data_IF_056600099453
#
_entry.id   IF_056600099453
#
_cell.length_a   1.000
_cell.length_b   1.000
_cell.length_c   1.000
_cell.angle_alpha   90.00
_cell.angle_beta   90.00
_cell.angle_gamma   90.00
#
_symmetry.space_group_name_H-M   'P 1'
#
loop_
_entity.id
_entity.type
_entity.pdbx_description
1 polymer ?
#
# COMPACT_ATOMS: atom_id res chain seq x y z
N UNK A 1 -3.98 22.07 19.74
CA UNK A 1 -3.74 21.71 18.71
C UNK A 1 -4.79 20.53 17.94
N UNK A 2 -5.05 20.83 16.93
CA UNK A 2 -6.25 20.18 16.12
C UNK A 2 -5.78 18.80 16.10
N UNK A 3 -6.87 17.73 15.78
CA UNK A 3 -6.44 16.22 15.42
C UNK A 3 -6.44 16.16 14.42
N UNK A 4 -5.92 16.94 13.18
CA UNK A 4 -5.93 16.72 11.80
C UNK A 4 -4.31 16.55 12.14
N UNK A 5 -3.38 16.72 12.96
CA UNK A 5 -1.57 16.32 13.17
C UNK A 5 -1.66 15.00 13.31
N UNK A 6 -2.87 14.29 13.74
CA UNK A 6 -2.32 12.69 14.08
C UNK A 6 -2.77 11.93 12.93
N UNK A 7 -3.31 12.35 11.69
CA UNK A 7 -3.95 11.20 10.65
C UNK A 7 -3.46 11.76 9.56
N UNK A 8 -2.43 10.47 9.17
CA UNK A 8 -1.42 10.47 7.66
C UNK A 8 -2.95 10.79 6.49
N UNK A 9 -3.99 9.98 6.46
CA UNK A 9 -5.14 10.19 5.49
C UNK A 9 -6.10 10.24 5.91
N UNK A 10 -7.15 11.09 5.59
CA UNK A 10 -8.36 10.77 5.62
C UNK A 10 -9.49 10.99 4.66
N UNK A 11 -10.17 10.45 4.38
CA UNK A 11 -10.98 10.60 3.24
C UNK A 11 -12.46 11.42 3.42
N UNK A 12 -13.38 11.92 2.79
CA UNK A 12 -14.48 12.41 3.36
C UNK A 12 -15.15 12.32 2.15
N UNK A 13 -16.46 11.25 2.41
CA UNK A 13 -17.59 10.69 1.52
C UNK A 13 -16.91 10.28 0.21
N UNK A 14 -16.02 10.03 0.22
CA UNK A 14 -15.12 9.80 -1.07
C UNK A 14 -16.28 9.03 -2.22
N UNK A 15 -16.01 9.03 -3.67
CA UNK A 15 -16.32 8.48 -4.22
C UNK A 15 -15.34 8.22 -5.43
N UNK A 16 -15.53 6.80 -5.55
CA UNK A 16 -13.93 5.98 -6.46
C UNK A 16 -14.78 4.93 -7.85
N UNK A 17 -14.11 5.71 -8.76
CA UNK A 17 -14.60 5.21 -10.36
C UNK A 17 -13.77 5.79 -11.56
N UNK A 18 -14.54 5.34 -12.38
CA UNK A 18 -14.01 5.75 -13.43
C UNK A 18 -15.15 6.87 -14.87
N UNK A 19 -14.59 8.20 -14.81
CA UNK A 19 -15.73 9.09 -15.57
C UNK A 19 -15.43 8.65 -16.95
N UNK A 20 -16.08 8.94 -17.59
CA UNK A 20 -16.37 8.44 -19.40
C UNK A 20 -17.04 9.42 -19.66
N UNK A 21 -17.15 10.22 -20.72
CA UNK A 21 -17.55 11.27 -21.74
C UNK A 21 -19.06 11.44 -21.31
N UNK A 22 -19.70 9.82 -21.30
CA UNK A 22 -20.93 10.37 -20.81
C UNK A 22 -21.75 9.38 -20.11
N UNK A 23 -20.94 8.47 -18.97
CA UNK A 23 -21.66 7.27 -18.25
C UNK A 23 -20.62 8.25 -17.01
N UNK A 24 -20.51 7.69 -16.11
CA UNK A 24 -19.48 7.25 -14.38
C UNK A 24 -20.39 5.80 -14.11
N UNK A 25 -18.46 5.13 -13.64
CA UNK A 25 -18.98 4.11 -12.95
C UNK A 25 -18.15 3.98 -12.29
N UNK A 26 -18.93 3.75 -10.96
CA UNK A 26 -18.95 4.16 -9.87
C UNK A 26 -18.51 2.52 -8.94
N UNK A 27 -17.37 2.56 -8.42
CA UNK A 27 -16.58 1.47 -8.15
C UNK A 27 -16.83 1.07 -6.51
N UNK A 28 -16.71 2.19 -5.44
CA UNK A 28 -16.80 2.45 -4.40
C UNK A 28 -17.73 3.84 -3.68
N UNK A 29 -17.98 4.01 -3.07
CA UNK A 29 -19.05 5.03 -2.40
C UNK A 29 -19.05 5.02 -1.11
N UNK A 30 -19.26 6.71 -0.95
CA UNK A 30 -19.25 7.04 0.44
C UNK A 30 -18.03 6.78 1.40
N UNK A 31 -16.53 6.52 0.96
CA UNK A 31 -15.55 6.08 1.94
C UNK A 31 -14.89 7.45 2.56
N UNK A 32 -15.29 6.94 3.81
CA UNK A 32 -15.40 7.72 4.58
C UNK A 32 -14.07 7.17 5.75
N UNK A 33 -12.28 6.91 6.19
CA UNK A 33 -12.10 6.23 6.21
C UNK A 33 -10.52 7.33 7.22
N UNK A 34 -10.14 6.94 8.43
CA UNK A 34 -8.99 7.63 8.58
C UNK A 34 -7.92 6.90 9.13
N UNK A 35 -6.68 7.03 8.61
CA UNK A 35 -5.46 6.20 9.01
C UNK A 35 -4.19 7.01 9.58
N UNK A 36 -4.07 6.47 10.89
CA UNK A 36 -2.68 7.06 11.69
C UNK A 36 -1.74 7.17 11.01
N UNK A 37 -0.86 7.68 11.59
CA UNK A 37 0.69 7.46 10.81
C UNK A 37 1.48 6.60 11.68
N UNK A 38 1.96 5.87 11.42
CA UNK A 38 3.14 5.11 11.45
C UNK A 38 2.74 3.29 11.48
N UNK A 39 1.20 3.70 11.01
CA UNK A 39 0.41 2.53 11.26
C UNK A 39 0.81 1.10 9.81
N UNK A 40 0.53 0.10 10.06
CA UNK A 40 0.51 -0.61 8.50
C UNK A 40 -0.92 -0.99 8.76
N UNK A 41 -1.38 -0.71 7.45
CA UNK A 41 -2.54 -0.78 7.01
C UNK A 41 -2.55 -2.15 6.06
N UNK A 42 -3.71 -3.01 5.88
CA UNK A 42 -4.26 -4.02 4.77
C UNK A 42 -5.59 -3.21 4.26
N UNK A 43 -5.19 -3.60 2.95
CA UNK A 43 -6.90 -3.25 2.10
C UNK A 43 -6.90 -4.50 1.92
N UNK A 44 -8.56 -4.84 2.29
CA UNK A 44 -9.30 -6.48 1.69
C UNK A 44 -10.06 -6.42 0.77
N UNK A 45 -10.37 -7.41 0.31
CA UNK A 45 -11.80 -7.31 -1.00
C UNK A 45 -11.56 -8.30 -1.36
N UNK A 46 -12.88 -8.64 -2.74
CA UNK A 46 -12.65 -9.57 -3.64
C UNK A 46 -11.80 -8.60 -4.83
N UNK A 47 -11.54 -9.89 -5.92
CA UNK A 47 -10.82 -9.35 -6.98
C UNK A 47 -11.50 -8.77 -8.05
N UNK A 48 -11.15 -7.89 -8.51
CA UNK A 48 -11.93 -6.81 -9.23
C UNK A 48 -12.92 -5.60 -8.59
N UNK A 49 -13.08 -5.62 -7.12
CA UNK A 49 -13.89 -4.67 -5.69
C UNK A 49 -13.28 -3.58 -5.50
N UNK A 50 -12.33 -3.22 -6.42
CA UNK A 50 -12.09 -1.29 -6.44
C UNK A 50 -10.67 -1.27 -5.76
N UNK A 51 -10.05 -2.48 -5.42
CA UNK A 51 -8.51 -1.92 -4.16
C UNK A 51 -7.93 -1.27 -4.69
N UNK A 52 -7.20 -1.63 -6.33
CA UNK A 52 -6.07 -0.53 -7.02
C UNK A 52 -7.06 0.43 -7.52
N UNK A 53 -8.09 0.56 -7.58
CA UNK A 53 -8.99 2.09 -7.80
C UNK A 53 -8.74 2.90 -6.69
N UNK A 54 -8.82 2.49 -5.31
CA UNK A 54 -8.72 3.28 -4.40
C UNK A 54 -7.71 3.47 -3.78
N UNK A 55 -6.52 2.64 -4.01
CA UNK A 55 -5.22 2.91 -3.71
C UNK A 55 -4.72 4.02 -4.26
N UNK A 56 -5.13 3.85 -6.33
CA UNK A 56 -4.77 5.17 -7.15
C UNK A 56 -5.61 6.04 -7.03
N UNK A 57 -6.60 6.46 -6.31
CA UNK A 57 -7.33 7.73 -5.97
C UNK A 57 -6.96 8.58 -4.85
N UNK A 58 -6.07 7.54 -3.89
CA UNK A 58 -5.76 7.97 -2.50
C UNK A 58 -4.02 8.68 -2.57
N UNK A 59 -3.79 8.68 -3.58
CA UNK A 59 -2.42 9.01 -4.31
C UNK A 59 -2.41 9.76 -5.19
N UNK A 60 -3.75 10.08 -5.89
CA UNK A 60 -4.04 11.21 -6.87
C UNK A 60 -3.63 11.07 -8.09
N UNK A 61 -3.26 9.71 -8.52
CA UNK A 61 -3.31 9.30 -10.10
C UNK A 61 -4.10 9.13 -10.64
N UNK A 62 -5.72 8.88 -9.66
CA UNK A 62 -7.24 8.95 -10.52
C UNK A 62 -7.75 9.69 -9.82
N UNK A 63 -8.44 10.81 -10.48
CA UNK A 63 -9.22 11.55 -9.77
C UNK A 63 -10.49 10.94 -8.83
N UNK A 64 -10.52 11.74 -8.35
CA UNK A 64 -12.06 11.19 -7.36
C UNK A 64 -13.07 11.50 -8.11
N UNK A 65 -14.17 10.58 -8.43
CA UNK A 65 -15.63 10.97 -8.85
C UNK A 65 -16.06 11.85 -8.17
N UNK A 66 -16.49 12.15 -6.54
CA UNK A 66 -16.51 12.73 -5.79
C UNK A 66 -15.87 13.25 -4.09
N UNK A 67 -15.96 13.70 -3.25
CA UNK A 67 -15.45 13.57 -2.20
C UNK A 67 -14.09 14.18 -1.76
N UNK A 68 -13.53 14.32 -0.60
CA UNK A 68 -12.47 14.58 -0.71
C UNK A 68 -11.48 13.58 -0.15
N UNK A 69 -9.89 13.35 -0.27
CA UNK A 69 -8.79 12.74 -0.07
C UNK A 69 -7.84 14.04 0.56
N UNK A 70 -7.82 13.81 2.13
CA UNK A 70 -6.50 14.84 2.88
C UNK A 70 -5.77 13.85 3.46
N UNK A 71 -4.20 14.70 3.08
CA UNK A 71 -3.01 14.27 3.04
C UNK A 71 -2.42 15.11 4.15
N UNK A 72 -1.76 14.24 5.22
CA UNK A 72 -1.52 15.36 6.21
C UNK A 72 -2.28 16.42 6.74
N UNK A 73 -3.55 16.62 6.76
CA UNK A 73 -4.60 17.59 6.99
C UNK A 73 -4.86 18.21 5.82
N UNK A 74 -4.44 18.06 4.75
CA UNK A 74 -4.64 19.19 3.20
C UNK A 74 -5.04 18.49 2.50
N UNK A 75 -6.15 18.82 1.62
CA UNK A 75 -6.70 18.56 0.35
C UNK A 75 -5.94 17.75 -0.67
N UNK A 76 -5.79 16.73 -1.21
CA UNK A 76 -4.72 16.27 -1.88
C UNK A 76 -4.58 17.10 -3.49
N UNK A 77 -5.81 17.77 -4.24
CA UNK A 77 -5.45 18.87 -4.76
C UNK A 77 -5.04 19.79 -4.55
N UNK A 78 -4.76 20.05 -3.46
CA UNK A 78 -4.15 21.70 -3.04
C UNK A 78 -2.26 21.10 -3.26
N UNK A 79 -1.80 19.99 -3.60
CA UNK A 79 -0.48 19.74 -3.99
C UNK A 79 -0.51 19.50 -5.08
N UNK A 80 1.11 19.93 -5.64
CA UNK A 80 1.64 19.16 -6.84
C UNK A 80 2.07 18.05 -7.38
N UNK A 81 2.26 17.59 -8.27
CA UNK A 81 2.60 16.15 -8.43
C UNK A 81 4.19 16.30 -7.31
N UNK A 82 5.35 16.91 -7.75
CA UNK A 82 6.49 16.91 -6.91
C UNK A 82 6.45 16.82 -5.54
N UNK A 83 5.41 17.69 -4.64
CA UNK A 83 4.91 17.52 -3.66
C UNK A 83 4.64 16.05 -3.14
N UNK A 84 3.30 15.75 -4.06
CA UNK A 84 3.28 14.62 -3.73
C UNK A 84 4.49 13.52 -3.42
N UNK A 85 5.27 13.47 -4.76
CA UNK A 85 6.30 12.67 -4.70
C UNK A 85 7.29 12.59 -3.42
N UNK A 86 7.29 13.88 -3.11
CA UNK A 86 8.16 13.98 -1.55
C UNK A 86 7.22 13.17 -0.24
N UNK A 87 5.91 12.87 -0.44
CA UNK A 87 4.87 12.39 0.50
C UNK A 87 4.65 11.03 0.34
N UNK A 88 4.01 10.45 -1.06
CA UNK A 88 3.88 9.46 -1.03
C UNK A 88 4.84 8.80 -2.32
N UNK A 89 5.06 7.05 -1.69
CA UNK A 89 5.55 6.72 -2.88
C UNK A 89 5.41 5.43 -2.98
N UNK A 90 4.67 4.61 -4.00
CA UNK A 90 4.18 3.83 -4.32
C UNK A 90 5.27 2.30 -5.49
N UNK A 91 4.37 1.06 -4.64
CA UNK A 91 5.04 0.07 -5.21
C UNK A 91 3.93 -0.31 -6.06
N UNK A 92 4.11 -0.82 -7.35
CA UNK A 92 3.29 -1.23 -8.02
C UNK A 92 3.67 -2.86 -8.73
N UNK A 93 2.92 -3.48 -9.22
CA UNK A 93 3.01 -5.02 -9.73
C UNK A 93 3.41 -5.39 -10.68
N UNK A 94 3.60 -4.06 -11.64
CA UNK A 94 3.68 -3.77 -13.40
C UNK A 94 5.07 -4.46 -13.40
N UNK A 95 5.50 -5.22 -14.31
CA UNK A 95 6.45 -5.46 -14.92
C UNK A 95 7.49 -3.91 -14.87
N UNK A 96 8.77 -4.45 -14.51
CA UNK A 96 9.49 -3.49 -15.10
C UNK A 96 9.97 -3.34 -17.00
N UNK A 97 9.83 -2.36 -17.39
CA UNK A 97 10.45 -2.19 -18.53
C UNK A 97 12.51 -2.99 -18.79
N UNK A 98 12.42 -3.98 -19.77
CA UNK A 98 13.82 -4.60 -19.83
C UNK A 98 14.64 -3.12 -19.82
N UNK A 99 15.73 -3.21 -19.31
CA UNK A 99 16.74 -2.64 -18.98
C UNK A 99 17.88 -3.04 -18.15
N UNK A 100 19.39 -2.60 -18.43
CA UNK A 100 20.50 -2.55 -17.85
C UNK A 100 20.75 -2.24 -16.39
N UNK A 101 19.73 -1.88 -16.11
CA UNK A 101 19.76 -1.38 -14.72
C UNK A 101 20.41 -2.10 -13.17
N UNK A 102 21.30 -1.86 -12.31
CA UNK A 102 21.62 -2.85 -11.70
C UNK A 102 20.58 -2.40 -10.56
N UNK A 103 20.42 -3.00 -9.17
CA UNK A 103 19.85 -3.04 -7.77
C UNK A 103 20.36 -1.70 -7.43
N UNK A 104 21.34 -1.12 -7.63
CA UNK A 104 21.81 0.19 -6.80
C UNK A 104 21.12 1.41 -7.51
N UNK A 105 20.70 1.11 -9.18
CA UNK A 105 20.47 2.52 -10.03
C UNK A 105 19.18 2.38 -9.95
N UNK A 106 17.99 1.09 -9.97
CA UNK A 106 16.50 0.52 -9.50
C UNK A 106 16.09 1.68 -8.20
N UNK A 107 17.17 1.27 -7.15
CA UNK A 107 17.03 2.26 -5.77
C UNK A 107 16.98 3.62 -6.03
N UNK A 108 18.10 4.25 -6.86
CA UNK A 108 18.74 5.41 -6.76
C UNK A 108 17.42 6.01 -7.56
N UNK A 109 16.18 5.80 -8.61
CA UNK A 109 15.71 5.96 -8.98
C UNK A 109 14.53 6.32 -8.06
N UNK A 110 14.19 6.12 -6.73
CA UNK A 110 13.45 6.69 -6.02
C UNK A 110 13.59 8.21 -5.37
N UNK A 111 15.78 8.45 -5.40
CA UNK A 111 15.30 9.37 -5.24
C UNK A 111 15.07 10.89 -6.31
N UNK A 112 14.64 10.59 -7.34
CA UNK A 112 14.53 11.37 -8.27
C UNK A 112 13.40 13.18 -8.15
N UNK A 113 12.82 12.76 -7.31
CA UNK A 113 12.35 13.76 -6.82
C UNK A 113 13.01 14.81 -5.89
N UNK A 114 14.18 14.41 -5.33
CA UNK A 114 15.02 15.11 -4.82
C UNK A 114 16.59 15.82 -5.43
N UNK A 115 16.55 14.82 -6.92
CA UNK A 115 17.81 15.30 -7.46
C UNK A 115 17.73 16.51 -8.88
N UNK A 116 18.33 16.93 -9.01
CA UNK A 116 18.53 18.00 -10.29
C UNK A 116 17.99 17.36 -11.61
N UNK A 117 17.74 18.51 -12.84
CA UNK A 117 17.17 17.73 -14.29
C UNK A 117 18.29 16.74 -14.81
N UNK A 118 19.55 16.93 -14.00
CA UNK A 118 20.71 15.68 -14.69
C UNK A 118 20.49 14.77 -13.74
N UNK A 119 19.84 14.51 -12.94
CA UNK A 119 19.89 13.35 -11.70
C UNK A 119 21.11 13.23 -11.23
N UNK A 120 21.77 14.01 -10.79
CA UNK A 120 22.63 13.71 -9.81
C UNK A 120 22.58 13.71 -8.82
N UNK A 121 22.95 12.53 -8.30
CA UNK A 121 22.94 12.22 -6.75
C UNK A 121 23.91 13.07 -5.30
N UNK A 122 23.30 12.95 -4.91
CA UNK A 122 24.45 13.76 -3.96
C UNK A 122 24.80 12.82 -2.62
N UNK A 123 25.46 13.04 -1.50
CA UNK A 123 26.06 12.38 -0.62
C UNK A 123 24.81 11.91 0.25
N UNK A 124 24.02 12.49 0.49
CA UNK A 124 22.67 12.30 1.22
C UNK A 124 21.92 11.47 0.53
N UNK A 125 21.82 11.53 -0.83
CA UNK A 125 20.90 10.37 -1.50
C UNK A 125 21.62 9.14 -1.63
N UNK A 126 22.96 8.97 -1.58
CA UNK A 126 23.40 7.46 -1.67
C UNK A 126 23.50 7.20 -0.51
N UNK A 127 23.37 7.93 0.84
CA UNK A 127 23.22 7.30 2.10
C UNK A 127 21.83 6.68 2.47
N UNK A 128 20.69 7.86 2.12
CA UNK A 128 19.32 7.05 1.75
C UNK A 128 18.84 5.79 0.57
N UNK A 129 20.05 5.51 0.06
CA UNK A 129 20.28 4.32 -1.06
C UNK A 129 20.53 3.72 -0.54
N UNK A 130 21.59 3.63 0.24
CA UNK A 130 22.40 2.16 1.45
C UNK A 130 21.74 1.61 2.43
N UNK A 131 21.07 2.77 2.91
CA UNK A 131 19.83 2.67 4.25
C UNK A 131 19.26 1.96 4.11
N UNK A 132 18.30 1.89 2.31
CA UNK A 132 16.81 1.79 2.29
C UNK A 132 17.84 -0.04 1.64
N UNK A 133 18.94 -0.22 1.09
CA UNK A 133 19.12 -1.51 0.74
C UNK A 133 19.41 -2.64 1.98
N UNK A 134 20.01 -1.55 3.34
CA UNK A 134 19.82 -2.55 4.23
C UNK A 134 18.74 -2.60 5.13
N UNK A 135 17.98 -2.00 4.64
CA UNK A 135 16.44 -2.25 5.61
C UNK A 135 16.12 -3.43 4.91
N UNK A 136 15.61 -3.72 3.43
CA UNK A 136 15.32 -4.58 2.84
C UNK A 136 16.01 -6.03 2.93
N UNK A 137 17.37 -6.13 3.23
CA UNK A 137 18.18 -6.87 3.28
C UNK A 137 18.86 -7.45 1.62
N UNK A 138 18.94 -6.19 1.00
CA UNK A 138 19.23 -6.41 -0.70
C UNK A 138 20.71 -5.67 -0.77
N UNK A 139 21.34 -5.64 0.29
CA UNK A 139 22.94 -4.51 0.08
C UNK A 139 23.35 -5.75 -0.91
N UNK A 140 23.51 -6.75 -0.63
CA UNK A 140 24.57 -8.01 -1.43
C UNK A 140 24.17 -8.46 -3.24
N UNK A 141 22.97 -7.94 -3.11
CA UNK A 141 22.52 -7.32 -4.44
C UNK A 141 22.85 -6.29 -5.03
N UNK A 142 23.27 -5.22 -4.41
CA UNK A 142 23.14 -4.05 -5.59
C UNK A 142 24.24 -4.06 -6.91
N UNK A 143 25.13 -4.82 -7.00
CA UNK A 143 25.72 -4.95 -8.45
C UNK A 143 25.08 -5.80 -9.40
N UNK A 144 24.15 -6.12 -8.72
CA UNK A 144 23.44 -7.66 -9.87
C UNK A 144 22.63 -6.61 -10.49
N UNK A 145 22.37 -7.51 -11.83
CA UNK A 145 20.96 -6.61 -12.55
C UNK A 145 19.94 -7.08 -12.00
N UNK A 146 18.92 -6.05 -11.81
CA UNK A 146 17.23 -6.34 -11.31
C UNK A 146 16.77 -7.68 -12.29
N UNK A 147 16.70 -8.11 -13.36
CA UNK A 147 16.70 -8.76 -14.47
C UNK A 147 16.93 -10.17 -13.96
N UNK A 148 18.29 -10.30 -13.32
CA UNK A 148 18.67 -11.74 -12.24
C UNK A 148 18.19 -11.83 -11.03
N UNK A 149 17.36 -11.34 -10.49
CA UNK A 149 16.69 -11.71 -9.40
C UNK A 149 15.38 -12.72 -9.17
N UNK A 150 14.87 -13.33 -8.53
CA UNK A 150 14.14 -14.12 -8.25
C UNK A 150 12.59 -13.09 -7.76
N UNK A 151 11.62 -13.11 -8.18
CA UNK A 151 10.39 -12.16 -7.70
C UNK A 151 10.37 -11.99 -6.02
N UNK A 152 10.81 -12.90 -5.44
CA UNK A 152 10.94 -12.61 -4.14
C UNK A 152 12.07 -11.09 -3.60
N UNK A 153 13.12 -11.40 -4.16
CA UNK A 153 14.10 -10.78 -4.06
C UNK A 153 13.83 -9.51 -4.76
N UNK A 154 13.29 -9.25 -6.06
CA UNK A 154 12.86 -7.99 -6.61
C UNK A 154 11.64 -7.47 -6.10
N UNK A 155 10.88 -8.01 -5.49
CA UNK A 155 9.96 -7.05 -4.71
C UNK A 155 10.70 -6.93 -3.37
N UNK A 156 11.33 -7.20 -2.85
CA UNK A 156 11.96 -6.14 -1.42
C UNK A 156 13.38 -5.40 -2.33
N UNK A 157 13.80 -5.33 -3.54
CA UNK A 157 14.43 -4.25 -4.54
C UNK A 157 13.34 -3.10 -4.68
N UNK A 158 12.15 -3.26 -5.15
CA UNK A 158 11.19 -2.45 -5.29
C UNK A 158 10.42 -1.39 -4.16
N UNK A 159 10.57 -2.48 -2.92
CA UNK A 159 10.05 -1.87 -1.67
C UNK A 159 11.20 -0.89 -1.06
N UNK A 160 12.85 -1.08 -1.61
CA UNK A 160 13.85 -0.58 -0.93
C UNK A 160 13.91 0.83 -1.81
N UNK A 161 13.51 0.57 -3.07
CA UNK A 161 13.23 2.05 -4.33
C UNK A 161 12.36 3.00 -3.74
N UNK A 162 11.22 2.24 -2.92
CA UNK A 162 9.82 3.23 -2.12
C UNK A 162 10.62 3.77 -0.98
N UNK A 163 11.14 3.04 -0.50
CA UNK A 163 12.25 3.62 0.96
C UNK A 163 13.43 4.23 0.79
N UNK A 164 13.82 4.74 0.18
CA UNK A 164 14.99 4.92 -0.66
C UNK A 164 14.35 6.92 -0.99
N UNK A 165 13.23 6.69 -1.65
CA UNK A 165 12.37 7.96 -1.86
C UNK A 165 11.95 8.68 -0.31
N UNK A 166 12.47 8.20 0.97
CA UNK A 166 11.97 8.75 2.13
C UNK A 166 10.54 9.11 2.06
N UNK A 167 9.80 8.88 1.82
CA UNK A 167 8.24 9.94 2.07
C UNK A 167 7.47 9.11 3.44
N UNK A 168 7.15 9.90 3.58
CA UNK A 168 6.16 10.03 5.40
C UNK A 168 5.00 8.71 4.66
N UNK A 169 4.38 8.30 3.77
CA UNK A 169 3.33 6.81 3.43
C UNK A 169 3.73 6.34 2.10
N UNK A 170 3.74 4.90 2.10
CA UNK A 170 4.26 3.97 1.79
C UNK A 170 2.64 3.17 1.02
N UNK A 171 2.68 3.18 -0.38
CA UNK A 171 1.43 2.24 -1.03
C UNK A 171 2.11 1.23 -1.82
N UNK A 172 1.39 0.25 -1.23
CA UNK A 172 1.82 -1.13 -2.25
C UNK A 172 0.45 -1.71 -2.55
N UNK A 173 0.61 -1.98 -3.79
CA UNK A 173 -0.83 -2.77 -4.96
C UNK A 173 -0.36 -4.07 -4.89
N UNK A 174 -0.88 -5.39 -4.41
CA UNK A 174 -0.56 -6.28 -4.34
C UNK A 174 0.78 -6.86 -4.21
N UNK A 175 1.80 -6.10 -3.01
CA UNK A 175 3.30 -6.31 -3.56
C UNK A 175 3.69 -7.93 -3.05
N UNK A 176 2.50 -8.47 -2.56
CA UNK A 176 3.01 -10.49 -2.65
C UNK A 176 2.06 -11.30 -3.96
N UNK A 177 1.87 -10.57 -4.90
CA UNK A 177 1.49 -11.19 -6.27
C UNK A 177 2.67 -12.30 -6.78
N UNK A 178 2.28 -13.40 -7.54
CA UNK A 178 3.42 -14.05 -7.58
C UNK A 178 4.66 -14.62 -6.74
N UNK A 179 4.49 -14.60 -5.24
CA UNK A 179 5.57 -14.84 -4.35
C UNK A 179 4.65 -15.96 -3.69
N UNK A 180 5.36 -17.45 -3.43
CA UNK A 180 5.78 -18.38 -2.58
C UNK A 180 5.08 -17.65 -1.46
N UNK A 181 4.75 -18.63 -0.14
CA UNK A 181 4.36 -18.22 1.20
C UNK A 181 5.28 -17.89 2.05
N UNK A 182 6.46 -18.61 1.94
CA UNK A 182 7.82 -18.32 2.74
C UNK A 182 8.25 -16.66 2.28
N UNK A 183 7.94 -15.95 0.90
CA UNK A 183 8.27 -15.01 0.81
C UNK A 183 7.23 -14.03 0.98
N UNK A 184 6.18 -14.22 0.61
CA UNK A 184 4.71 -14.11 1.12
C UNK A 184 5.13 -13.09 2.82
N UNK A 185 5.18 -14.03 3.46
CA UNK A 185 5.11 -13.98 5.09
C UNK A 185 6.61 -13.04 5.04
N UNK A 186 7.54 -12.94 4.63
CA UNK A 186 8.85 -12.07 4.73
C UNK A 186 8.65 -10.92 3.96
N UNK A 187 7.70 -10.53 3.19
CA UNK A 187 7.21 -9.34 3.15
C UNK A 187 6.46 -8.84 4.06
N UNK A 188 5.05 -9.22 4.34
CA UNK A 188 4.25 -9.19 5.56
C UNK A 188 5.67 -8.50 6.43
N UNK A 189 6.38 -9.32 7.58
CA UNK A 189 6.99 -8.84 8.09
C UNK A 189 8.07 -7.70 8.12
N UNK A 190 8.56 -7.35 7.04
CA UNK A 190 9.28 -6.38 6.50
C UNK A 190 8.87 -5.05 6.38
N UNK A 191 7.09 -5.14 6.19
CA UNK A 191 6.64 -3.68 5.77
C UNK A 191 6.00 -3.83 7.79
N UNK A 192 5.68 -4.47 8.10
CA UNK A 192 5.28 -4.10 9.55
C UNK A 192 6.59 -3.60 10.48
N UNK A 193 7.89 -4.25 10.17
CA UNK A 193 8.58 -3.93 10.56
C UNK A 193 9.14 -2.58 10.39
N UNK A 194 8.86 -2.02 9.10
CA UNK A 194 9.42 -0.83 8.63
C UNK A 194 8.38 0.27 9.58
N UNK A 195 7.11 0.14 8.98
CA UNK A 195 6.23 0.58 10.03
C UNK A 195 6.35 0.97 11.35
N UNK A 196 6.61 0.21 12.37
CA UNK A 196 7.23 0.37 13.42
C UNK A 196 8.79 1.10 13.91
N UNK A 197 9.16 0.71 13.35
CA UNK A 197 10.78 1.40 13.15
C UNK A 197 11.57 2.48 12.48
N UNK A 198 10.13 2.85 11.60
CA UNK A 198 10.47 4.11 10.50
C UNK A 198 9.30 5.20 10.74
N UNK A 199 8.29 5.04 11.80
CA UNK A 199 7.30 5.56 11.79
C UNK A 199 6.70 5.87 10.77
N UNK A 200 6.96 5.28 9.24
CA UNK A 200 6.21 5.38 8.18
C UNK A 200 4.40 4.88 7.93
N UNK A 201 3.60 5.04 7.47
CA UNK A 201 2.60 4.83 7.30
C UNK A 201 2.63 3.97 6.10
N UNK A 202 2.35 2.36 5.87
CA UNK A 202 2.12 1.77 5.22
C UNK A 202 0.80 1.50 5.00
N UNK A 203 0.71 1.65 3.66
CA UNK A 203 -0.59 0.56 2.78
C UNK A 203 -0.55 -0.02 2.00
N UNK A 204 -0.95 -1.26 2.00
CA UNK A 204 -1.13 -2.71 1.36
C UNK A 204 -2.70 -2.98 0.64
N UNK A 205 -2.86 -3.29 -0.31
CA UNK A 205 -3.63 -4.14 -0.91
C UNK A 205 -3.48 -5.35 -1.33
N UNK A 206 -3.86 -6.44 -0.71
CA UNK A 206 -3.84 -7.73 -0.58
C UNK A 206 -4.83 -9.16 -0.79
N UNK A 207 -4.82 -9.99 -1.47
CA UNK A 207 -5.34 -11.25 -1.34
C UNK A 207 -4.89 -12.14 -0.45
N UNK A 208 -3.70 -11.81 0.08
CA UNK A 208 -3.62 -12.60 1.73
C UNK A 208 -4.41 -12.59 2.96
N UNK A 209 -5.64 -12.77 3.01
CA UNK A 209 -6.89 -12.03 3.60
C UNK A 209 -6.39 -12.14 5.38
N UNK A 210 -5.79 -13.56 5.90
CA UNK A 210 -5.49 -14.30 6.81
C UNK A 210 -4.03 -13.93 7.18
N UNK A 211 -3.02 -13.68 6.62
CA UNK A 211 -1.82 -13.03 6.97
C UNK A 211 -2.05 -11.37 7.16
N UNK A 212 -3.20 -10.70 6.36
CA UNK A 212 -3.24 -9.14 6.91
C UNK A 212 -3.70 -8.77 7.96
N UNK A 213 -4.75 -9.70 8.29
CA UNK A 213 -5.73 -9.76 9.98
C UNK A 213 -4.86 -9.80 10.77
N UNK A 214 -3.57 -10.72 11.14
CA UNK A 214 -2.97 -10.79 11.93
C UNK A 214 -1.55 -9.94 11.50
N UNK A 215 -1.30 -8.98 10.68
CA UNK A 215 -0.25 -8.53 10.61
C UNK A 215 -0.70 -7.31 10.89
N UNK A 216 -1.50 -6.25 10.15
CA UNK A 216 -2.03 -5.00 9.99
C UNK A 216 -2.20 -4.35 11.35
N UNK A 217 -2.25 -3.06 11.35
CA UNK A 217 -2.78 -2.32 12.71
C UNK A 217 -3.89 -1.84 12.46
N UNK A 218 -4.60 -2.16 11.29
CA UNK A 218 -5.89 -1.62 10.31
C UNK A 218 -6.38 -2.66 9.75
N UNK A 219 -7.32 -2.37 9.06
CA UNK A 219 -7.72 -2.93 8.11
C UNK A 219 -8.93 -1.90 7.66
N UNK A 220 -9.11 -2.03 6.11
CA UNK A 220 -9.58 -1.19 5.14
C UNK A 220 -10.61 -2.68 4.40
N UNK A 221 -11.78 -3.18 4.59
CA UNK A 221 -12.85 -3.86 4.14
C UNK A 221 -13.38 -3.89 3.08
N UNK A 222 -13.07 -3.78 1.86
CA UNK A 222 -13.96 -3.17 0.40
C UNK A 222 -14.89 -4.45 -0.02
N UNK A 223 -16.36 -4.27 0.15
CA UNK A 223 -17.33 -4.98 -0.08
C UNK A 223 -18.24 -4.51 -1.44
N UNK A 224 -18.88 -4.73 -2.02
CA UNK A 224 -19.89 -4.72 -2.80
C UNK A 224 -20.94 -3.81 -2.26
N UNK A 225 -21.39 -3.59 -0.94
CA UNK A 225 -22.57 -2.45 -0.30
C UNK A 225 -21.62 -1.47 0.36
N UNK A 226 -20.16 -1.65 1.32
CA UNK A 226 -19.73 -0.55 1.81
C UNK A 226 -18.23 -0.95 2.10
N UNK A 227 -17.35 0.28 2.48
CA UNK A 227 -16.32 0.20 2.91
C UNK A 227 -16.36 0.75 4.17
N UNK A 228 -15.62 -0.69 5.44
CA UNK A 228 -15.43 -0.27 6.62
C UNK A 228 -14.09 -0.13 6.57
N UNK A 229 -13.43 0.69 7.74
CA UNK A 229 -12.25 0.37 8.34
C UNK A 229 -11.97 0.50 9.68
N UNK A 230 -11.08 -0.09 10.31
CA UNK A 230 -10.81 -0.30 11.36
C UNK A 230 -9.77 -1.05 11.93
N UNK A 231 -9.61 -1.12 13.53
CA UNK A 231 -8.23 -2.12 13.86
C UNK A 231 -9.36 -3.40 14.25
N UNK A 232 -8.69 -4.51 13.87
CA UNK A 232 -9.19 -5.93 13.72
C UNK A 232 -10.32 -5.91 14.59
N UNK A 233 -10.13 -5.57 16.00
CA UNK A 233 -11.13 -6.05 17.07
C UNK A 233 -12.17 -5.71 16.98
N UNK A 234 -12.28 -4.31 16.70
CA UNK A 234 -13.31 -3.39 16.03
C UNK A 234 -14.35 -4.30 15.15
N UNK A 235 -13.87 -4.65 13.71
CA UNK A 235 -14.32 -4.96 12.60
C UNK A 235 -14.70 -7.05 13.13
N UNK A 236 -13.88 -7.57 14.16
CA UNK A 236 -14.71 -8.55 14.50
C UNK A 236 -15.96 -8.21 15.48
N UNK A 237 -15.71 -7.29 16.56
CA UNK A 237 -16.84 -6.94 17.38
C UNK A 237 -17.86 -6.62 16.30
N UNK A 238 -18.27 -6.18 14.98
CA UNK A 238 -19.30 -5.44 14.33
C UNK A 238 -19.66 -6.32 13.11
N UNK A 239 -18.80 -7.68 13.58
CA UNK A 239 -19.19 -8.66 12.50
C UNK A 239 -18.69 -8.76 11.23
N UNK A 240 -18.21 -7.49 10.62
CA UNK A 240 -17.66 -6.79 8.93
C UNK A 240 -17.03 -7.66 8.46
N UNK A 241 -16.65 -8.97 9.26
CA UNK A 241 -15.58 -9.72 8.32
C UNK A 241 -16.67 -10.36 7.21
N UNK A 242 -17.76 -10.77 8.12
CA UNK A 242 -19.10 -11.79 7.30
C UNK A 242 -18.93 -11.29 5.89
N UNK A 243 -19.42 -10.00 5.79
CA UNK A 243 -19.62 -9.31 4.03
C UNK A 243 -18.80 -9.42 3.33
N UNK A 244 -16.97 -9.49 3.83
CA UNK A 244 -16.28 -9.77 2.89
C UNK A 244 -16.58 -10.57 1.88
N UNK A 245 -16.48 -11.86 2.05
CA UNK A 245 -16.86 -13.39 1.43
C UNK A 245 -18.35 -13.98 1.69
N UNK A 246 -19.19 -13.18 0.83
CA UNK A 246 -20.59 -13.91 0.85
C UNK A 246 -20.20 -15.49 0.22
N UNK A 247 -20.06 -16.45 1.26
CA UNK A 247 -19.69 -18.46 0.69
C UNK A 247 -20.38 -18.60 2.04
N UNK A 248 -21.23 -20.00 1.38
CA UNK A 248 -21.43 -20.76 2.50
C UNK A 248 -20.29 -22.08 2.46
N UNK A 249 -19.44 -21.65 1.98
CA UNK A 249 -17.90 -22.65 2.15
C UNK A 249 -16.84 -22.21 2.44
N UNK A 250 -16.62 -20.79 2.97
CA UNK A 250 -15.63 -19.99 3.29
C UNK A 250 -16.43 -18.83 4.43
N UNK A 251 -16.00 -19.19 5.79
CA UNK A 251 -16.41 -18.25 6.76
C UNK A 251 -15.47 -17.87 7.77
N UNK A 252 -15.54 -16.85 8.85
CA UNK A 252 -14.85 -15.73 9.15
C UNK A 252 -14.82 -16.68 10.93
N UNK A 253 -14.15 -17.06 11.19
CA UNK A 253 -13.70 -17.30 12.94
C UNK A 253 -13.03 -16.73 13.63
N UNK A 254 -14.03 -16.16 14.48
CA UNK A 254 -13.86 -15.08 15.24
C UNK A 254 -12.85 -15.53 16.89
N UNK A 255 -12.61 -16.79 16.93
CA UNK A 255 -12.15 -17.04 17.73
C UNK A 255 -10.77 -17.64 17.33
N UNK A 256 -10.53 -18.11 16.14
CA UNK A 256 -9.20 -18.11 15.58
C UNK A 256 -8.45 -16.84 14.88
N UNK A 257 -9.25 -16.04 14.55
CA UNK A 257 -9.36 -14.84 13.88
C UNK A 257 -8.94 -14.84 12.65
N UNK A 258 -9.38 -15.62 11.82
CA UNK A 258 -9.43 -16.25 10.35
C UNK A 258 -10.47 -16.91 9.48
N UNK A 259 -10.24 -16.78 8.25
CA UNK A 259 -11.52 -17.33 7.45
C UNK A 259 -10.82 -18.87 7.30
N UNK A 260 -11.98 -19.78 7.34
CA UNK A 260 -12.10 -21.15 7.29
C UNK A 260 -12.84 -21.72 6.19
N UNK A 261 -12.55 -22.93 5.80
CA UNK A 261 -13.82 -23.72 4.84
C UNK A 261 -14.20 -24.18 5.73
N UNK A 262 -15.54 -23.72 5.65
CA UNK A 262 -16.59 -24.78 6.04
C UNK A 262 -16.95 -25.92 5.59
N UNK A 263 -16.94 -27.31 6.36
CA UNK A 263 -17.50 -28.49 5.65
C UNK A 263 -19.05 -28.39 5.57
N UNK A 264 -19.47 -28.45 4.08
CA UNK A 264 -20.80 -28.87 4.53
C UNK A 264 -21.15 -30.25 5.07
N UNK A 265 -21.71 -31.12 5.77
CA UNK A 265 -22.20 -31.76 6.69
C UNK A 265 -23.30 -32.13 5.34
#
# INVERSE_FOLDING_TARGET
MSDAAKNSIETKNLHVGYQQKNSVNLIQQNVSIQLAKGEFVGILGKNGIGKSTLLRTLIGVQEAISGDVIINGKNIKSYNYKELSTIISLVLTEQLPDSQLTVFDLVALGRQPYTNWVGKLEKKDLEKIRWALAQTETTALAHRYFYELSDGQLQRVLIARALAQDTQIIMLDEPTAHLDMHHTIKIFQLLKKLSQETNKTIIMTTHEVNLAIKGADQLILLTEKEVVAGKKEALIANNSFDTLFSSEIVNFNATLEQFIITKKS
#
